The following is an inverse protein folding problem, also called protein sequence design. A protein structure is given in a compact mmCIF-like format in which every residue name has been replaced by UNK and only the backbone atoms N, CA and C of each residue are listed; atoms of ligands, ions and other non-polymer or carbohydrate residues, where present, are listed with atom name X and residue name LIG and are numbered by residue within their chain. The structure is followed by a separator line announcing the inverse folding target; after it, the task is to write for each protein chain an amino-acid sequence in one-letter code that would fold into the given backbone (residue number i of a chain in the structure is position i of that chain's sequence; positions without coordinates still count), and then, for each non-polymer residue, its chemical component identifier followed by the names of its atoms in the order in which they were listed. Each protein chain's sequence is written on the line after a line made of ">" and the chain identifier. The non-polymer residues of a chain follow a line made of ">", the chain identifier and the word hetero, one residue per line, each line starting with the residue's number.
data_IF_999002517753
#
_entry.id   IF_999002517753
#
_cell.length_a   1.000
_cell.length_b   1.000
_cell.length_c   1.000
_cell.angle_alpha   90.00
_cell.angle_beta   90.00
_cell.angle_gamma   90.00
#
_symmetry.space_group_name_H-M   'P 1'
#
loop_
_entity.id
_entity.type
_entity.pdbx_description
1 polymer ?
#
# COMPACT_ATOMS: atom_id res chain seq x y z
N UNK A 1 5.73 -21.51 -12.82
CA UNK A 1 4.71 -20.88 -13.67
C UNK A 1 4.43 -21.82 -14.84
N UNK A 2 3.34 -21.89 -15.31
CA UNK A 2 2.54 -22.39 -16.61
C UNK A 2 1.43 -22.07 -16.97
N UNK A 3 1.13 -21.18 -18.31
CA UNK A 3 -0.18 -20.42 -17.94
C UNK A 3 -1.43 -21.40 -18.54
N UNK A 4 -2.84 -21.21 -18.26
CA UNK A 4 -3.94 -22.12 -18.33
C UNK A 4 -4.70 -21.46 -18.96
N UNK A 5 -4.86 -22.00 -20.14
CA UNK A 5 -5.58 -21.83 -21.99
C UNK A 5 -6.86 -22.07 -21.51
N UNK A 6 -7.49 -20.84 -21.37
CA UNK A 6 -9.13 -21.23 -20.97
C UNK A 6 -10.03 -21.58 -22.40
N UNK A 7 -10.37 -22.73 -22.53
CA UNK A 7 -11.35 -23.45 -23.19
C UNK A 7 -12.77 -23.19 -22.68
N UNK A 8 -13.57 -22.17 -23.90
CA UNK A 8 -14.90 -21.80 -23.61
C UNK A 8 -15.81 -22.64 -24.28
N UNK A 9 -16.82 -23.65 -23.47
CA UNK A 9 -18.32 -23.73 -23.37
C UNK A 9 -18.45 -24.85 -22.34
N UNK A 10 -19.64 -24.29 -22.44
CA UNK A 10 -20.92 -24.65 -21.10
C UNK A 10 -20.83 -24.54 -19.53
N UNK A 11 -21.05 -23.47 -18.96
CA UNK A 11 -20.94 -23.02 -17.80
C UNK A 11 -21.41 -24.04 -16.60
N UNK A 12 -20.27 -24.51 -15.92
CA UNK A 12 -20.33 -24.29 -14.49
C UNK A 12 -19.27 -24.77 -14.12
N UNK A 13 -18.74 -23.62 -13.26
CA UNK A 13 -17.44 -23.92 -12.72
C UNK A 13 -17.29 -24.90 -11.42
N UNK A 14 -16.67 -25.74 -11.53
CA UNK A 14 -16.33 -26.69 -10.24
C UNK A 14 -15.26 -25.96 -9.77
N UNK A 15 -15.03 -25.73 -8.84
CA UNK A 15 -13.94 -24.99 -7.74
C UNK A 15 -13.50 -25.94 -6.97
N UNK A 16 -12.75 -27.37 -7.50
CA UNK A 16 -11.81 -27.69 -6.37
C UNK A 16 -10.46 -27.26 -5.70
N UNK A 17 -10.83 -26.64 -4.58
CA UNK A 17 -9.98 -26.28 -3.35
C UNK A 17 -9.60 -27.25 -2.74
N UNK A 18 -7.70 -27.96 -3.26
CA UNK A 18 -7.00 -29.12 -2.17
C UNK A 18 -6.80 -28.29 -1.25
N UNK A 19 -7.29 -28.06 0.21
CA UNK A 19 -7.04 -27.73 1.54
C UNK A 19 -7.14 -28.64 2.71
N UNK A 20 -6.65 -29.83 2.90
CA UNK A 20 -6.58 -30.74 3.90
C UNK A 20 -7.29 -31.11 4.89
N UNK A 21 -7.75 -32.54 4.55
CA UNK A 21 -8.92 -33.00 5.16
C UNK A 21 -8.90 -32.50 6.95
N UNK A 22 -9.69 -31.77 6.88
CA UNK A 22 -10.50 -31.83 8.34
C UNK A 22 -12.41 -31.26 8.10
N UNK A 23 -13.35 -32.26 8.59
CA UNK A 23 -14.60 -32.36 7.99
C UNK A 23 -15.24 -31.05 8.47
N UNK A 24 -16.19 -30.55 7.21
CA UNK A 24 -17.04 -29.19 7.35
C UNK A 24 -17.93 -29.49 7.95
N UNK A 25 -18.44 -28.58 9.18
CA UNK A 25 -19.42 -28.62 10.04
C UNK A 25 -21.08 -27.93 9.39
N UNK A 26 -20.78 -27.45 8.70
CA UNK A 26 -22.30 -26.60 7.81
C UNK A 26 -22.53 -26.78 6.57
N UNK A 27 -23.66 -27.26 5.84
CA UNK A 27 -23.43 -26.37 4.53
C UNK A 27 -24.45 -25.63 3.95
N UNK A 28 -24.40 -24.84 3.18
CA UNK A 28 -24.56 -23.33 3.11
C UNK A 28 -24.93 -23.69 1.19
N UNK A 29 -26.44 -22.82 1.34
CA UNK A 29 -26.67 -22.14 -0.30
C UNK A 29 -26.45 -20.79 -0.32
N UNK A 30 -25.67 -20.19 -1.36
CA UNK A 30 -25.21 -18.71 -1.67
C UNK A 30 -26.47 -18.40 -2.36
N UNK A 31 -26.86 -16.79 -1.85
CA UNK A 31 -27.82 -16.09 -2.51
C UNK A 31 -27.06 -14.52 -2.84
N UNK A 32 -27.32 -14.13 -3.99
CA UNK A 32 -26.78 -13.04 -4.18
C UNK A 32 -26.45 -12.75 -5.46
N UNK A 33 -26.47 -11.17 -5.88
CA UNK A 33 -25.92 -10.86 -7.26
C UNK A 33 -25.03 -11.67 -7.93
N UNK A 34 -24.83 -11.88 -9.21
CA UNK A 34 -23.65 -12.08 -10.10
C UNK A 34 -22.35 -11.60 -9.58
N UNK A 35 -22.80 -10.52 -9.31
CA UNK A 35 -21.14 -9.94 -8.61
C UNK A 35 -21.01 -9.93 -8.01
N UNK A 36 -21.61 -9.78 -6.63
CA UNK A 36 -21.35 -10.45 -5.81
C UNK A 36 -20.93 -12.29 -4.85
N UNK A 37 -21.31 -12.62 -5.44
CA UNK A 37 -21.09 -14.02 -5.21
C UNK A 37 -19.91 -14.30 -5.21
N UNK A 38 -18.80 -14.17 -6.58
CA UNK A 38 -17.51 -14.60 -6.62
C UNK A 38 -16.63 -14.28 -5.39
N UNK A 39 -17.28 -12.79 -4.79
CA UNK A 39 -16.42 -11.97 -3.86
C UNK A 39 -16.96 -12.85 -2.49
N UNK A 40 -17.90 -12.87 -2.15
CA UNK A 40 -18.41 -13.59 -1.04
C UNK A 40 -17.68 -15.24 -1.11
N UNK A 41 -18.10 -15.77 -2.27
CA UNK A 41 -16.95 -17.11 -2.16
C UNK A 41 -15.78 -16.87 -1.44
N UNK A 42 -14.98 -16.07 -2.16
CA UNK A 42 -13.08 -16.27 -1.51
C UNK A 42 -13.08 -15.14 -0.77
N UNK A 43 -13.73 -14.64 0.29
CA UNK A 43 -13.96 -13.63 1.66
C UNK A 43 -13.82 -14.68 2.51
N UNK A 44 -12.46 -14.36 3.40
CA UNK A 44 -12.11 -15.49 4.54
C UNK A 44 -12.71 -15.37 5.43
N UNK A 45 -13.81 -15.25 5.85
CA UNK A 45 -14.57 -15.46 6.75
C UNK A 45 -15.60 -17.27 6.05
N UNK A 46 -15.77 -17.21 5.08
CA UNK A 46 -16.26 -18.11 4.56
C UNK A 46 -15.44 -19.48 4.72
N UNK A 47 -14.37 -19.48 4.56
CA UNK A 47 -13.39 -20.48 4.64
C UNK A 47 -13.24 -20.59 6.07
N UNK A 48 -12.78 -19.82 6.64
CA UNK A 48 -11.97 -19.94 8.19
C UNK A 48 -12.68 -19.96 9.38
N UNK A 49 -13.65 -19.33 9.32
CA UNK A 49 -14.62 -18.78 10.13
C UNK A 49 -15.50 -19.62 10.80
N UNK A 50 -16.29 -20.09 9.41
CA UNK A 50 -17.71 -20.63 9.64
C UNK A 50 -17.60 -22.32 8.74
N UNK A 51 -17.07 -22.94 9.06
CA UNK A 51 -16.61 -24.32 8.48
C UNK A 51 -17.55 -24.97 7.71
N UNK A 52 -17.99 -24.14 6.63
CA UNK A 52 -19.20 -24.29 5.66
C UNK A 52 -18.76 -24.84 4.33
N UNK A 53 -19.27 -25.90 3.36
CA UNK A 53 -19.78 -26.24 2.09
C UNK A 53 -20.51 -25.96 1.59
N UNK A 54 -20.24 -25.30 0.53
CA UNK A 54 -21.32 -24.27 -0.54
C UNK A 54 -21.84 -25.58 -1.15
N UNK A 55 -23.20 -25.73 -1.33
CA UNK A 55 -23.90 -26.98 -1.55
C UNK A 55 -24.67 -26.51 -3.31
N UNK A 56 -24.91 -25.44 -3.68
CA UNK A 56 -25.35 -24.53 -3.76
C UNK A 56 -25.68 -22.81 -3.95
N UNK A 57 -25.82 -22.44 -5.32
CA UNK A 57 -25.81 -20.49 -5.65
C UNK A 57 -27.04 -20.47 -5.95
N UNK A 58 -28.02 -19.38 -5.64
CA UNK A 58 -28.98 -18.64 -6.26
C UNK A 58 -28.48 -17.08 -6.62
N UNK A 59 -28.62 -16.84 -8.03
CA UNK A 59 -28.63 -15.38 -8.37
C UNK A 59 -29.77 -14.62 -8.09
N UNK A 60 -29.91 -13.55 -8.15
CA UNK A 60 -30.64 -12.74 -8.13
C UNK A 60 -30.50 -11.49 -8.67
N UNK A 61 -31.01 -11.20 -9.50
CA UNK A 61 -31.06 -9.64 -10.58
C UNK A 61 -32.11 -8.18 -10.03
N UNK A 62 -31.76 -7.22 -9.51
CA UNK A 62 -32.17 -6.42 -9.39
C UNK A 62 -33.62 -6.12 -10.34
N UNK A 63 -33.65 -6.37 -11.48
CA UNK A 63 -34.83 -6.25 -12.39
C UNK A 63 -35.80 -7.23 -12.70
N UNK A 64 -35.46 -8.25 -11.72
CA UNK A 64 -36.49 -9.23 -12.11
C UNK A 64 -37.78 -9.28 -11.22
N UNK A 65 -38.76 -8.89 -12.08
CA UNK A 65 -39.92 -9.14 -10.97
C UNK A 65 -40.52 -10.57 -10.56
N UNK A 66 -39.71 -11.60 -10.60
CA UNK A 66 -39.85 -12.59 -10.27
C UNK A 66 -39.01 -13.34 -9.38
N UNK A 67 -39.65 -12.88 -8.14
CA UNK A 67 -38.72 -12.85 -6.77
C UNK A 67 -39.36 -14.42 -6.15
N UNK A 68 -40.52 -15.09 -6.97
CA UNK A 68 -41.14 -15.90 -7.32
C UNK A 68 -40.62 -17.30 -6.89
N UNK A 69 -40.09 -17.16 -8.38
CA UNK A 69 -39.11 -17.99 -8.84
C UNK A 69 -38.14 -18.93 -8.30
N UNK A 70 -37.58 -17.50 -8.20
CA UNK A 70 -36.19 -17.37 -7.41
C UNK A 70 -36.36 -17.89 -5.70
N UNK A 71 -37.59 -18.21 -5.23
CA UNK A 71 -38.02 -18.01 -3.97
C UNK A 71 -37.69 -19.75 -4.23
N UNK A 72 -38.86 -20.67 -4.98
CA UNK A 72 -39.03 -22.06 -5.12
C UNK A 72 -37.57 -22.58 -5.49
N UNK A 73 -36.41 -22.03 -6.45
CA UNK A 73 -35.56 -22.63 -6.84
C UNK A 73 -34.27 -22.29 -5.28
N UNK A 74 -34.35 -21.18 -4.37
CA UNK A 74 -33.55 -21.73 -3.23
C UNK A 74 -34.12 -22.67 -1.86
N UNK A 75 -35.76 -22.67 -2.10
CA UNK A 75 -36.21 -23.81 -1.37
C UNK A 75 -36.01 -25.43 -1.75
N UNK A 76 -35.48 -25.36 -3.19
CA UNK A 76 -35.25 -26.67 -3.14
C UNK A 76 -34.11 -26.76 -3.40
N UNK A 77 -33.22 -26.02 -3.40
CA UNK A 77 -32.06 -26.63 -3.00
C UNK A 77 -31.62 -26.41 -1.53
N UNK A 78 -32.04 -25.68 -0.62
CA UNK A 78 -32.06 -25.78 0.41
C UNK A 78 -32.66 -27.23 0.75
N UNK A 79 -33.53 -27.80 0.68
CA UNK A 79 -33.71 -29.30 1.03
C UNK A 79 -32.93 -30.15 0.33
N UNK A 80 -32.74 -30.27 -1.07
CA UNK A 80 -31.90 -31.14 -1.67
C UNK A 80 -30.00 -31.19 -0.75
N UNK A 81 -30.08 -30.14 -0.97
CA UNK A 81 -28.76 -30.36 -0.23
C UNK A 81 -28.60 -30.21 1.51
N UNK A 82 -29.32 -30.41 1.72
CA UNK A 82 -29.21 -30.79 3.06
C UNK A 82 -28.97 -29.55 3.81
N UNK A 83 -29.18 -28.17 3.76
CA UNK A 83 -28.20 -27.21 3.46
C UNK A 83 -28.69 -26.78 5.25
N UNK A 84 -28.24 -26.07 5.78
CA UNK A 84 -28.30 -25.53 7.35
C UNK A 84 -28.22 -23.82 7.17
N UNK A 85 -27.79 -23.61 6.28
CA UNK A 85 -27.54 -22.14 6.70
C UNK A 85 -28.23 -21.53 4.71
N UNK A 86 -28.19 -20.19 4.84
CA UNK A 86 -27.79 -19.61 3.57
C UNK A 86 -26.96 -18.42 3.64
N UNK A 87 -26.38 -18.37 2.63
CA UNK A 87 -25.14 -17.21 2.77
C UNK A 87 -25.55 -16.43 1.67
N UNK A 88 -25.80 -14.57 2.60
CA UNK A 88 -26.47 -13.93 1.47
C UNK A 88 -25.11 -12.62 0.71
N UNK A 89 -24.69 -12.91 -0.07
CA UNK A 89 -23.81 -12.39 -1.10
C UNK A 89 -24.20 -10.98 -1.42
N UNK A 90 -23.73 -10.02 -0.84
CA UNK A 90 -24.49 -8.70 -1.14
C UNK A 90 -25.31 -7.82 -0.64
N UNK A 91 -26.01 -6.90 -0.90
CA UNK A 91 -26.49 -6.29 -0.16
C UNK A 91 -27.91 -6.60 -0.89
N UNK A 92 -29.10 -7.20 -0.42
CA UNK A 92 -30.19 -7.41 -1.57
C UNK A 92 -31.30 -6.59 -1.43
N UNK A 93 -32.22 -6.17 -2.31
CA UNK A 93 -33.38 -5.28 -1.72
C UNK A 93 -34.13 -5.79 -0.96
N UNK A 94 -35.37 -5.17 -0.49
CA UNK A 94 -35.77 -5.41 0.53
C UNK A 94 -37.01 -7.08 0.38
N UNK A 95 -37.42 -6.76 -0.54
CA UNK A 95 -38.68 -7.90 -0.79
C UNK A 95 -37.43 -9.43 -0.95
N UNK A 96 -36.44 -9.06 -1.63
CA UNK A 96 -35.54 -10.48 -2.12
C UNK A 96 -35.44 -11.01 -0.70
N UNK A 97 -34.82 -9.73 0.23
CA UNK A 97 -34.09 -10.18 1.22
C UNK A 97 -35.36 -10.74 2.55
N UNK A 98 -36.52 -10.05 2.39
CA UNK A 98 -37.81 -10.97 3.08
C UNK A 98 -38.08 -12.13 2.34
N UNK A 99 -37.95 -12.55 1.04
CA UNK A 99 -38.31 -13.55 0.66
C UNK A 99 -37.53 -14.65 0.88
N UNK A 100 -35.98 -14.55 0.93
CA UNK A 100 -35.25 -15.13 1.22
C UNK A 100 -35.26 -15.91 2.86
N UNK A 101 -35.08 -14.93 3.75
CA UNK A 101 -35.82 -14.83 4.96
C UNK A 101 -36.83 -15.97 5.81
N UNK A 102 -37.67 -16.14 4.92
CA UNK A 102 -39.15 -16.18 4.66
C UNK A 102 -38.81 -18.40 4.88
N UNK A 103 -37.79 -18.46 3.63
CA UNK A 103 -37.57 -19.35 3.40
C UNK A 103 -36.83 -20.11 3.97
N UNK A 104 -35.69 -19.32 4.17
CA UNK A 104 -34.78 -19.91 5.03
C UNK A 104 -35.47 -20.35 6.75
N UNK A 105 -36.28 -19.25 7.11
CA UNK A 105 -36.83 -19.78 8.21
C UNK A 105 -38.22 -20.91 8.03
N UNK A 106 -38.06 -21.32 7.21
CA UNK A 106 -38.86 -22.32 6.51
C UNK A 106 -38.50 -23.82 6.66
N UNK A 107 -37.11 -23.58 6.24
CA UNK A 107 -36.05 -24.69 6.10
C UNK A 107 -35.18 -24.77 7.40
N UNK A 108 -35.43 -23.98 8.35
CA UNK A 108 -34.73 -23.98 10.05
C UNK A 108 -33.31 -24.00 9.61
N UNK A 109 -33.18 -23.15 8.53
CA UNK A 109 -31.75 -22.43 8.13
C UNK A 109 -31.18 -20.72 8.75
N UNK A 110 -30.41 -21.30 9.10
CA UNK A 110 -29.83 -19.80 9.72
C UNK A 110 -29.14 -18.64 8.54
N UNK A 111 -29.65 -17.38 8.48
CA UNK A 111 -29.50 -16.56 7.40
C UNK A 111 -28.25 -15.87 7.88
N UNK A 112 -26.88 -15.88 7.09
CA UNK A 112 -25.61 -14.91 7.08
C UNK A 112 -25.39 -14.21 6.00
N UNK A 113 -25.76 -12.88 6.15
CA UNK A 113 -25.19 -12.38 5.00
C UNK A 113 -23.29 -11.65 4.85
N UNK A 114 -22.17 -12.26 3.86
CA UNK A 114 -21.19 -11.99 3.45
C UNK A 114 -21.45 -10.66 2.64
N UNK A 115 -21.23 -9.56 3.41
CA UNK A 115 -20.81 -8.01 2.69
C UNK A 115 -19.39 -8.44 1.60
N UNK A 116 -19.90 -7.38 0.35
CA UNK A 116 -18.76 -7.63 -0.28
C UNK A 116 -17.47 -6.18 0.03
N UNK A 117 -16.53 -6.73 0.83
CA UNK A 117 -15.43 -5.89 1.09
C UNK A 117 -14.47 -5.38 0.32
N UNK A 118 -14.57 -4.67 -0.39
CA UNK A 118 -12.91 -4.32 -1.30
C UNK A 118 -12.47 -3.66 -0.01
N UNK A 119 -11.16 -3.81 0.00
CA UNK A 119 -10.21 -3.04 0.43
C UNK A 119 -10.20 -1.71 0.30
N UNK A 120 -11.29 -0.67 1.03
CA UNK A 120 -10.78 0.44 0.38
C UNK A 120 -10.24 1.42 0.79
N UNK A 121 -8.89 2.08 -0.04
CA UNK A 121 -7.82 2.56 0.61
C UNK A 121 -6.57 1.48 1.73
N UNK A 122 -7.07 0.41 1.67
CA UNK A 122 -5.54 -0.63 1.82
C UNK A 122 -6.21 -0.77 3.35
N UNK A 123 -8.28 -0.66 3.67
CA UNK A 123 -8.49 -0.95 4.98
C UNK A 123 -10.09 -1.99 4.57
N UNK A 124 -9.65 -3.07 5.20
CA UNK A 124 -10.58 -3.89 5.40
C UNK A 124 -12.29 -3.17 5.94
N UNK A 125 -13.46 -3.22 5.33
CA UNK A 125 -14.75 -2.58 5.60
C UNK A 125 -14.99 -3.73 6.99
N UNK A 126 -15.28 -2.51 8.49
CA UNK A 126 -15.91 -3.17 9.21
C UNK A 126 -17.25 -3.18 9.59
N UNK A 127 -17.88 -4.04 9.97
CA UNK A 127 -19.48 -3.84 10.48
C UNK A 127 -19.65 -3.29 11.74
N UNK A 128 -20.09 -2.26 11.57
CA UNK A 128 -20.15 -1.79 13.05
C UNK A 128 -21.56 -1.24 13.55
N UNK A 129 -22.21 -1.35 14.51
CA UNK A 129 -23.85 -1.30 15.17
C UNK A 129 -23.65 -0.33 15.71
N UNK A 130 -25.44 0.30 15.35
CA UNK A 130 -25.51 1.63 15.98
C UNK A 130 -26.82 0.53 16.30
N UNK A 131 -27.22 0.60 17.80
CA UNK A 131 -28.43 0.19 17.87
C UNK A 131 -28.58 -1.19 17.36
N UNK A 132 -30.05 -1.54 16.49
CA UNK A 132 -30.31 -2.31 15.81
C UNK A 132 -29.74 -2.69 14.28
N UNK A 133 -29.10 -1.10 14.19
CA UNK A 133 -28.87 -1.53 12.33
C UNK A 133 -27.30 -1.78 11.90
N UNK A 134 -26.65 -2.79 11.71
CA UNK A 134 -25.25 -2.40 10.79
C UNK A 134 -25.29 -1.65 10.18
N UNK A 135 -24.36 -1.08 10.41
CA UNK A 135 -23.38 -0.24 9.27
C UNK A 135 -21.88 -0.55 8.64
N UNK A 136 -21.51 -0.54 7.66
CA UNK A 136 -20.57 -0.75 7.19
C UNK A 136 -19.38 0.69 7.31
N UNK A 137 -18.34 -0.03 8.38
CA UNK A 137 -17.41 1.29 8.88
C UNK A 137 -16.04 1.06 7.68
N UNK A 138 -16.05 1.93 6.19
CA UNK A 138 -15.05 1.95 5.52
C UNK A 138 -13.87 2.38 5.86
N UNK A 139 -13.92 3.10 7.07
CA UNK A 139 -12.65 3.65 7.78
C UNK A 139 -12.27 4.08 9.00
N UNK A 140 -11.48 3.36 9.63
CA UNK A 140 -11.34 4.05 11.12
C UNK A 140 -11.22 5.34 11.58
N UNK A 141 -11.85 5.92 12.52
CA UNK A 141 -11.33 7.47 13.22
C UNK A 141 -9.53 7.29 12.96
N UNK A 142 -8.92 8.46 12.45
CA UNK A 142 -8.09 8.61 12.39
C UNK A 142 -7.03 8.68 13.08
N UNK A 143 -5.75 8.16 12.70
CA UNK A 143 -4.87 8.09 13.70
C UNK A 143 -5.23 9.38 15.16
N UNK A 144 -5.11 8.97 16.26
CA UNK A 144 -5.01 9.91 17.35
C UNK A 144 -3.93 10.64 17.40
N UNK A 145 -4.14 11.86 18.03
CA UNK A 145 -3.18 12.79 17.90
C UNK A 145 -1.81 12.84 18.79
N UNK A 146 -2.37 11.67 19.71
CA UNK A 146 -0.68 10.95 20.41
C UNK A 146 -0.02 10.23 19.78
N UNK A 147 -0.64 9.22 18.69
CA UNK A 147 0.15 8.27 18.03
C UNK A 147 0.76 9.49 17.20
N UNK A 148 0.66 10.55 16.63
CA UNK A 148 1.62 11.61 15.77
C UNK A 148 2.23 12.29 16.82
N UNK A 149 2.15 12.47 18.03
CA UNK A 149 2.66 12.80 19.16
C UNK A 149 3.87 12.15 19.50
N UNK A 150 4.16 10.24 19.22
CA UNK A 150 4.84 9.32 19.52
C UNK A 150 5.43 9.20 18.85
N UNK A 151 4.89 9.55 16.89
CA UNK A 151 5.74 9.27 16.32
C UNK A 151 6.94 10.74 16.13
N UNK A 152 6.43 11.33 16.38
CA UNK A 152 7.27 12.81 16.30
C UNK A 152 8.59 12.99 17.50
N UNK A 153 8.26 12.58 18.48
CA UNK A 153 9.02 11.95 19.87
C UNK A 153 10.14 10.74 19.07
N UNK A 154 9.83 9.99 18.68
CA UNK A 154 10.50 8.84 17.76
C UNK A 154 11.63 9.70 16.80
N UNK A 155 10.71 10.95 15.87
CA UNK A 155 11.55 11.47 14.83
C UNK A 155 12.78 12.07 15.47
N UNK A 156 12.68 12.79 16.79
CA UNK A 156 13.36 13.78 16.87
C UNK A 156 14.71 12.91 17.92
N UNK A 157 13.99 11.93 18.50
CA UNK A 157 15.06 11.68 19.38
C UNK A 157 16.03 10.54 18.38
N UNK A 158 15.14 9.79 17.60
CA UNK A 158 16.26 9.42 16.59
C UNK A 158 17.31 9.92 15.19
N UNK A 159 16.78 11.06 15.14
CA UNK A 159 17.40 11.83 14.11
C UNK A 159 18.39 13.11 15.46
N UNK A 160 18.09 13.36 16.84
CA UNK A 160 19.23 13.76 17.38
C UNK A 160 20.24 12.82 17.54
N UNK A 161 19.96 11.49 17.70
CA UNK A 161 20.75 10.58 18.41
C UNK A 161 21.77 10.30 16.70
N UNK A 162 21.32 9.81 15.78
CA UNK A 162 22.04 9.68 14.58
C UNK A 162 22.94 10.79 14.49
N UNK A 163 22.17 12.05 14.66
CA UNK A 163 23.20 12.91 14.37
C UNK A 163 24.61 13.29 15.41
N UNK A 164 24.06 12.59 17.16
CA UNK A 164 25.12 12.93 17.69
C UNK A 164 26.35 11.70 17.15
N UNK A 165 25.98 10.07 17.14
CA UNK A 165 26.55 9.25 16.89
C UNK A 165 27.54 9.32 15.44
N UNK A 166 27.05 9.82 14.49
CA UNK A 166 27.56 9.94 12.92
C UNK A 166 28.36 11.41 12.82
N UNK A 167 28.31 12.13 14.00
CA UNK A 167 29.02 13.07 13.48
C UNK A 167 30.75 12.96 13.75
N UNK A 168 31.32 12.35 13.94
CA UNK A 168 32.77 11.80 13.34
C UNK A 168 32.82 11.72 11.83
N UNK A 169 31.76 10.68 11.48
CA UNK A 169 31.37 10.37 10.09
C UNK A 169 31.28 11.37 9.03
N UNK A 170 30.13 12.29 9.73
CA UNK A 170 29.51 13.46 8.51
C UNK A 170 31.08 14.75 8.73
N UNK A 171 32.17 14.54 9.29
CA UNK A 171 33.31 15.28 9.50
C UNK A 171 33.53 14.60 8.43
N UNK A 172 34.37 13.47 8.59
CA UNK A 172 35.38 12.53 7.51
C UNK A 172 34.60 12.70 5.77
N UNK A 173 33.40 12.60 5.91
CA UNK A 173 32.79 12.72 4.92
C UNK A 173 32.74 14.22 3.94
N UNK A 174 32.47 15.00 4.85
CA UNK A 174 32.88 16.62 4.78
C UNK A 174 34.65 16.85 4.18
N UNK A 175 35.68 16.41 4.89
CA UNK A 175 37.00 16.70 4.53
C UNK A 175 36.96 15.98 3.22
N UNK A 176 36.19 14.39 2.71
CA UNK A 176 36.73 14.05 1.59
C UNK A 176 35.77 14.64 0.73
N UNK A 177 34.90 15.45 0.77
CA UNK A 177 34.03 16.09 -0.26
C UNK A 177 35.09 17.15 -0.50
N UNK A 178 35.65 18.05 0.18
CA UNK A 178 36.19 19.08 0.08
C UNK A 178 37.48 18.62 -0.40
N UNK A 179 38.41 17.52 -0.54
CA UNK A 179 39.09 16.60 -1.31
C UNK A 179 39.40 16.38 -2.77
N UNK A 180 37.92 15.69 -2.77
CA UNK A 180 37.43 15.41 -4.06
C UNK A 180 37.10 16.46 -5.07
N UNK A 181 36.47 17.28 -4.83
CA UNK A 181 35.99 18.86 -5.81
C UNK A 181 35.63 19.91 -5.26
N UNK A 182 36.32 20.86 -6.21
CA UNK A 182 35.59 22.54 -5.19
C UNK A 182 34.00 22.50 -5.15
N UNK A 183 33.73 23.19 -4.26
CA UNK A 183 32.43 23.76 -3.78
C UNK A 183 31.86 23.27 -2.35
N UNK A 184 30.53 23.41 -2.14
CA UNK A 184 30.18 23.37 -1.01
C UNK A 184 30.02 21.50 -0.53
N UNK A 185 30.06 21.25 0.61
CA UNK A 185 29.99 20.18 1.22
C UNK A 185 28.44 19.67 1.16
N UNK A 186 27.52 20.43 1.65
CA UNK A 186 25.85 20.25 1.57
C UNK A 186 25.32 20.62 0.43
N UNK A 187 24.63 19.71 0.06
CA UNK A 187 23.91 20.29 -1.24
C UNK A 187 22.35 20.69 -1.02
N UNK A 188 21.53 21.28 -1.61
CA UNK A 188 20.35 21.42 -1.23
C UNK A 188 18.91 21.36 -2.64
N UNK A 189 18.05 20.53 -1.89
CA UNK A 189 17.32 20.38 -3.29
C UNK A 189 15.86 20.85 -2.86
N UNK A 190 15.33 21.82 -3.27
CA UNK A 190 14.09 22.07 -3.28
C UNK A 190 13.10 20.71 -3.09
N UNK A 191 12.04 20.77 -2.23
CA UNK A 191 11.10 19.54 -2.34
C UNK A 191 9.77 19.94 -1.89
N UNK A 192 8.80 19.50 -2.14
CA UNK A 192 7.57 19.91 -1.47
C UNK A 192 7.28 18.78 -0.28
N UNK A 193 7.02 19.59 0.86
CA UNK A 193 6.40 19.03 2.41
C UNK A 193 5.31 18.94 2.75
N UNK A 194 4.89 18.62 4.16
CA UNK A 194 3.63 18.66 4.85
C UNK A 194 2.89 20.11 4.22
N UNK A 195 1.47 19.84 3.92
CA UNK A 195 0.43 20.87 3.34
C UNK A 195 1.04 21.52 2.52
N UNK A 196 2.36 20.86 1.85
CA UNK A 196 2.35 21.95 0.40
C UNK A 196 3.38 22.75 0.27
N UNK A 197 4.48 22.89 1.79
CA UNK A 197 5.27 23.71 2.44
C UNK A 197 6.57 22.79 0.79
N UNK A 198 7.28 23.94 0.78
CA UNK A 198 8.79 24.04 -0.13
C UNK A 198 9.53 24.02 0.95
N UNK A 199 10.51 23.09 1.19
CA UNK A 199 11.72 23.03 1.74
C UNK A 199 13.16 22.32 1.45
N UNK A 200 14.06 22.77 2.17
CA UNK A 200 15.04 22.30 1.31
C UNK A 200 15.85 20.83 1.46
N UNK A 201 15.75 19.29 0.63
CA UNK A 201 16.12 18.74 1.28
C UNK A 201 17.69 18.54 1.13
N UNK A 202 18.37 18.33 2.58
CA UNK A 202 20.05 18.63 2.53
C UNK A 202 20.43 17.03 2.07
N UNK A 203 20.82 17.41 1.33
CA UNK A 203 22.36 15.82 0.89
C UNK A 203 23.68 16.22 0.82
N UNK A 204 24.61 15.45 1.16
CA UNK A 204 25.69 15.35 0.78
C UNK A 204 25.95 15.95 -0.52
N UNK A 205 27.04 16.45 -1.36
CA UNK A 205 27.29 16.82 -2.53
C UNK A 205 27.77 15.80 -3.20
N UNK A 206 26.66 15.04 -3.97
CA UNK A 206 27.58 13.92 -4.89
C UNK A 206 27.92 13.98 -6.30
N UNK A 207 27.87 15.29 -6.77
CA UNK A 207 27.70 15.93 -7.87
C UNK A 207 28.97 17.00 -8.02
N UNK A 208 29.30 17.20 -9.28
CA UNK A 208 30.01 18.40 -9.51
C UNK A 208 29.20 19.64 -9.25
N UNK A 209 29.71 21.13 -8.89
CA UNK A 209 29.23 21.95 -8.87
C UNK A 209 28.00 22.93 -9.40
N UNK A 210 28.54 22.22 -10.73
CA UNK A 210 28.04 22.86 -11.88
C UNK A 210 27.02 21.43 -12.59
N UNK A 211 27.00 20.27 -12.14
CA UNK A 211 25.94 19.76 -12.38
C UNK A 211 24.47 19.85 -12.77
N UNK A 212 23.97 20.88 -12.14
CA UNK A 212 22.43 21.66 -13.03
C UNK A 212 22.66 22.33 -13.83
N UNK A 213 23.52 23.43 -14.27
CA UNK A 213 24.01 23.83 -15.32
C UNK A 213 24.27 22.74 -16.59
N UNK A 214 25.30 21.50 -16.48
CA UNK A 214 25.39 21.04 -17.19
C UNK A 214 24.32 19.69 -17.50
N UNK A 215 23.09 19.99 -17.05
CA UNK A 215 22.09 18.60 -17.23
C UNK A 215 21.15 19.55 -18.19
N UNK A 216 20.78 21.41 -18.02
CA UNK A 216 20.22 22.15 -18.90
C UNK A 216 20.79 21.89 -20.33
N UNK A 217 22.28 22.55 -20.26
CA UNK A 217 23.23 22.68 -21.57
C UNK A 217 22.82 21.54 -22.17
N UNK A 218 22.83 20.28 -21.53
CA UNK A 218 23.20 18.75 -21.95
C UNK A 218 21.77 17.95 -22.74
N UNK A 219 21.13 18.33 -23.95
CA UNK A 219 19.95 17.86 -23.98
C UNK A 219 19.58 16.13 -24.32
N UNK A 220 20.85 15.68 -24.51
CA UNK A 220 20.89 14.39 -24.37
C UNK A 220 20.78 13.66 -23.05
N UNK A 221 21.38 14.41 -22.04
CA UNK A 221 21.81 14.22 -20.59
C UNK A 221 20.15 14.01 -19.88
N UNK A 222 19.44 15.71 -20.34
CA UNK A 222 18.08 15.97 -20.36
C UNK A 222 16.80 14.91 -20.42
N UNK A 223 17.20 14.49 -21.90
CA UNK A 223 16.08 13.73 -22.21
C UNK A 223 16.19 12.27 -21.15
N UNK A 224 17.51 11.90 -21.22
CA UNK A 224 17.40 10.81 -20.24
C UNK A 224 17.05 10.66 -18.90
N UNK A 225 17.35 11.58 -18.26
CA UNK A 225 16.87 12.23 -17.40
C UNK A 225 15.25 12.20 -17.13
N UNK A 226 14.42 12.65 -17.90
CA UNK A 226 12.88 12.56 -18.03
C UNK A 226 12.38 10.99 -18.66
N UNK A 227 12.90 11.06 -19.32
CA UNK A 227 12.89 9.23 -19.42
C UNK A 227 12.86 8.51 -18.26
N UNK A 228 13.69 8.27 -17.55
CA UNK A 228 14.60 7.84 -16.78
C UNK A 228 13.66 8.43 -15.67
N UNK A 229 12.58 8.85 -15.36
CA UNK A 229 11.86 9.67 -14.13
C UNK A 229 12.28 10.35 -12.93
N UNK A 230 12.90 11.38 -13.95
CA UNK A 230 13.52 12.26 -13.29
C UNK A 230 15.16 12.06 -12.33
N UNK A 231 15.68 11.36 -13.15
CA UNK A 231 17.32 10.91 -12.90
C UNK A 231 17.93 10.29 -13.88
N UNK A 232 19.29 10.39 -14.07
CA UNK A 232 19.69 9.69 -14.58
C UNK A 232 21.14 8.50 -13.93
N UNK A 233 21.01 7.90 -14.56
CA UNK A 233 21.45 6.59 -13.94
C UNK A 233 23.36 6.74 -13.45
N UNK A 234 23.41 6.67 -12.05
CA UNK A 234 24.79 6.75 -11.94
C UNK A 234 25.66 6.56 -12.27
N UNK A 235 26.17 5.29 -12.97
CA UNK A 235 27.15 4.80 -13.60
C UNK A 235 27.18 5.62 -14.86
N UNK A 236 26.44 5.59 -15.70
CA UNK A 236 26.35 6.80 -16.84
C UNK A 236 26.41 8.57 -16.45
N UNK A 237 26.18 8.67 -15.66
CA UNK A 237 25.89 10.76 -15.26
C UNK A 237 27.28 11.20 -14.93
N UNK A 238 27.83 11.63 -15.95
CA UNK A 238 29.02 12.61 -16.05
C UNK A 238 29.03 13.38 -14.86
N UNK A 239 28.08 14.08 -13.95
CA UNK A 239 28.20 14.65 -13.16
C UNK A 239 28.40 14.23 -11.61
N UNK A 240 28.52 13.08 -11.44
CA UNK A 240 28.58 12.25 -10.71
C UNK A 240 29.96 12.39 -10.18
N UNK A 241 30.90 12.51 -9.30
CA UNK A 241 32.09 12.14 -8.77
C UNK A 241 32.68 11.18 -8.36
N UNK A 242 33.82 10.92 -8.46
CA UNK A 242 34.46 8.87 -7.71
C UNK A 242 33.92 8.51 -6.05
N UNK A 243 33.75 9.77 -5.11
CA UNK A 243 33.33 9.99 -3.71
C UNK A 243 32.10 9.92 -3.96
N UNK A 244 31.54 10.67 -4.79
CA UNK A 244 29.80 10.58 -4.84
C UNK A 244 29.27 9.66 -5.15
N UNK A 245 29.67 8.50 -5.98
CA UNK A 245 29.37 7.54 -6.79
C UNK A 245 29.14 6.82 -4.87
N UNK A 246 30.25 6.82 -5.02
CA UNK A 246 30.46 5.65 -3.01
C UNK A 246 29.17 6.20 -2.24
N UNK A 247 28.76 7.56 -1.76
CA UNK A 247 28.16 7.81 -0.94
C UNK A 247 26.65 7.50 -1.33
N UNK A 248 26.13 7.82 -2.95
CA UNK A 248 25.16 7.42 -3.17
C UNK A 248 24.81 5.99 -3.43
N UNK A 249 25.77 5.03 -3.33
CA UNK A 249 25.61 3.56 -3.64
C UNK A 249 25.35 3.10 -2.33
N UNK A 250 26.23 3.85 -1.22
CA UNK A 250 25.81 3.86 0.11
C UNK A 250 24.67 4.10 0.85
N UNK A 251 24.19 5.13 -0.10
CA UNK A 251 22.72 6.38 0.56
C UNK A 251 23.43 6.62 1.81
N UNK A 252 24.52 7.12 2.09
CA UNK A 252 25.60 8.10 2.77
C UNK A 252 25.31 9.56 2.56
N UNK A 253 25.13 9.73 1.11
CA UNK A 253 24.81 11.15 1.08
C UNK A 253 23.71 11.34 1.21
N UNK A 254 22.24 10.84 2.34
CA UNK A 254 21.16 11.21 2.42
C UNK A 254 21.27 11.66 3.60
N UNK A 255 22.01 11.17 4.58
CA UNK A 255 22.62 11.37 6.38
C UNK A 255 22.21 12.91 6.64
N UNK A 256 22.38 13.78 5.58
CA UNK A 256 21.99 15.55 6.55
C UNK A 256 20.70 15.72 6.21
N UNK A 257 19.33 15.03 5.76
CA UNK A 257 18.44 14.93 5.75
C UNK A 257 18.02 14.74 7.60
N UNK A 258 18.36 14.05 8.64
CA UNK A 258 18.16 14.24 10.01
C UNK A 258 18.36 15.35 10.48
N UNK A 259 18.88 16.66 9.74
CA UNK A 259 18.56 18.08 10.28
C UNK A 259 17.36 18.65 9.98
N UNK A 260 17.14 18.34 8.64
CA UNK A 260 15.34 18.27 8.03
C UNK A 260 14.16 17.44 9.01
N UNK A 261 14.58 16.59 9.83
CA UNK A 261 13.97 15.73 10.31
C UNK A 261 13.48 17.03 11.59
N UNK A 262 15.09 17.22 12.38
CA UNK A 262 14.93 17.79 13.35
C UNK A 262 14.14 19.34 12.87
N UNK A 263 14.00 19.69 11.93
CA UNK A 263 13.31 21.03 11.65
C UNK A 263 11.80 21.09 12.14
N UNK A 264 11.40 19.73 11.37
CA UNK A 264 10.33 19.13 11.30
C UNK A 264 9.63 19.50 10.06
N UNK A 265 10.46 19.94 9.05
CA UNK A 265 10.41 19.42 7.03
C UNK A 265 9.79 17.87 6.98
N UNK A 266 10.97 17.31 7.76
CA UNK A 266 11.16 15.66 7.19
C UNK A 266 10.19 14.58 8.50
N UNK A 267 10.58 13.57 8.54
CA UNK A 267 10.16 12.07 9.20
C UNK A 267 11.24 11.33 8.87
N UNK A 268 11.30 10.67 9.70
CA UNK A 268 12.61 9.23 9.70
C UNK A 268 11.92 8.28 8.68
N UNK A 269 10.72 8.59 8.63
CA UNK A 269 9.94 7.29 8.41
C UNK A 269 8.36 7.92 7.35
N UNK A 270 8.52 8.04 6.08
CA UNK A 270 7.74 8.79 5.16
C UNK A 270 7.50 8.21 3.71
N UNK A 271 6.77 9.12 3.05
CA UNK A 271 6.45 9.08 1.31
C UNK A 271 7.92 10.11 1.19
N UNK A 272 9.00 9.58 0.19
CA UNK A 272 9.81 9.90 -0.48
C UNK A 272 9.51 11.69 -1.07
N UNK A 273 10.35 12.49 -0.35
CA UNK A 273 10.20 14.11 -0.75
C UNK A 273 10.61 14.23 -2.41
N UNK A 274 9.14 14.68 -2.92
CA UNK A 274 8.90 14.45 -4.47
C UNK A 274 9.16 15.90 -4.62
N UNK A 275 9.96 16.36 -6.12
CA UNK A 275 9.20 18.04 -6.60
C UNK A 275 8.34 18.65 -6.73
N UNK A 276 8.04 19.72 -7.49
CA UNK A 276 6.54 20.21 -7.52
C UNK A 276 6.36 19.20 -9.30
N UNK A 277 7.38 19.39 -9.73
CA UNK A 277 6.53 18.53 -11.41
C UNK A 277 6.25 17.15 -11.05
N UNK A 278 6.81 16.13 -9.83
CA UNK A 278 6.33 15.23 -9.63
C UNK A 278 5.13 14.97 -9.15
N UNK A 279 4.01 16.06 -8.83
CA UNK A 279 3.07 16.39 -8.18
C UNK A 279 2.02 15.89 -9.12
N UNK A 280 2.34 15.48 -10.56
CA UNK A 280 0.97 15.21 -11.91
C UNK A 280 1.16 14.16 -11.30
N UNK A 281 2.19 13.15 -11.48
CA UNK A 281 2.05 11.66 -10.99
C UNK A 281 0.69 11.08 -10.12
N UNK A 282 0.32 11.86 -9.09
CA UNK A 282 -0.54 11.41 -7.87
C UNK A 282 -2.09 11.91 -8.13
N UNK A 283 -2.57 12.15 -9.77
CA UNK A 283 -3.54 11.57 -10.14
C UNK A 283 -4.99 12.29 -9.17
N UNK A 284 -4.82 13.51 -8.41
CA UNK A 284 -5.67 14.19 -8.09
C UNK A 284 -5.55 13.92 -6.13
N UNK A 285 -4.43 12.82 -5.82
CA UNK A 285 -4.33 12.29 -4.74
C UNK A 285 -2.88 13.13 -3.87
N UNK A 286 -2.26 14.34 -4.38
CA UNK A 286 -1.20 15.25 -3.65
C UNK A 286 -1.78 15.34 -2.97
N UNK A 287 -2.76 15.88 -1.79
CA UNK A 287 -3.23 16.53 -0.89
C UNK A 287 -2.94 15.44 0.18
N UNK A 288 -3.31 14.14 -0.15
CA UNK A 288 -3.37 13.06 0.70
C UNK A 288 -1.89 12.90 0.90
N UNK A 289 -0.98 12.66 -0.37
CA UNK A 289 0.10 12.61 -0.05
C UNK A 289 1.44 13.92 0.79
N UNK A 290 0.61 15.02 0.71
CA UNK A 290 1.13 15.97 1.36
C UNK A 290 0.38 16.61 3.00
N UNK A 291 -0.12 15.41 2.96
CA UNK A 291 -1.09 15.78 4.25
C UNK A 291 0.03 14.76 5.61
N UNK A 292 1.30 14.27 5.43
CA UNK A 292 1.80 13.73 6.12
C UNK A 292 3.62 14.56 5.88
N UNK A 293 4.25 14.60 6.70
CA UNK A 293 5.63 14.69 6.53
C UNK A 293 6.23 13.82 5.66
N UNK A 294 7.18 14.07 4.65
CA UNK A 294 7.83 13.04 3.68
C UNK A 294 9.23 12.75 4.30
N UNK A 295 9.60 10.86 4.42
CA UNK A 295 10.48 10.80 4.87
C UNK A 295 11.66 10.57 4.78
N UNK A 296 12.75 10.23 5.46
CA UNK A 296 13.90 9.68 4.87
C UNK A 296 14.26 8.78 3.93
N UNK A 297 13.51 7.56 4.80
CA UNK A 297 12.84 6.35 4.33
C UNK A 297 11.62 6.09 4.63
N UNK A 298 10.84 4.99 3.68
CA UNK A 298 9.40 4.60 3.27
C UNK A 298 9.22 3.54 2.56
N UNK A 299 8.07 3.15 2.86
CA UNK A 299 7.48 2.16 2.23
C UNK A 299 7.86 1.69 0.87
N UNK A 300 8.32 2.83 -0.52
CA UNK A 300 8.85 2.47 -1.73
C UNK A 300 10.41 2.30 -1.80
N UNK A 301 11.39 2.32 -0.65
CA UNK A 301 12.14 2.56 -0.26
C UNK A 301 12.85 1.02 0.19
N UNK A 302 11.38 0.70 0.65
CA UNK A 302 11.89 -1.06 1.26
C UNK A 302 10.97 -2.25 -0.01
N UNK A 303 10.17 -1.62 -0.99
CA UNK A 303 9.58 -2.41 -2.35
C UNK A 303 10.74 -2.40 -3.11
N UNK A 304 11.32 -1.87 -3.59
CA UNK A 304 12.33 -1.70 -4.71
C UNK A 304 12.50 -0.52 -5.43
N UNK A 305 12.76 0.65 -4.61
CA UNK A 305 13.63 2.08 -4.94
C UNK A 305 13.22 2.14 -6.13
N UNK A 306 14.25 1.82 -7.06
CA UNK A 306 14.81 2.26 -8.35
C UNK A 306 13.74 1.25 -9.66
N UNK A 307 13.45 0.00 -8.91
CA UNK A 307 12.43 -0.51 -10.09
C UNK A 307 11.40 -0.69 -9.89
N UNK A 308 11.02 0.37 -9.34
CA UNK A 308 9.38 0.50 -9.26
C UNK A 308 9.34 2.41 -9.92
N UNK A 309 8.73 3.05 -10.84
CA UNK A 309 8.65 3.48 -11.95
C UNK A 309 7.07 4.29 -11.58
N UNK A 310 6.98 5.49 -11.59
CA UNK A 310 5.32 5.88 -11.94
C UNK A 310 4.50 5.42 -13.08
N UNK A 311 2.96 5.02 -12.67
CA UNK A 311 2.39 5.32 -11.78
C UNK A 311 2.34 4.33 -10.33
N UNK A 312 2.96 3.11 -10.63
CA UNK A 312 2.85 2.43 -9.30
C UNK A 312 3.59 3.02 -8.50
N UNK A 313 5.18 3.32 -8.29
CA UNK A 313 5.44 4.05 -7.04
C UNK A 313 4.56 5.33 -6.38
N UNK A 314 3.58 5.81 -7.02
CA UNK A 314 2.77 6.98 -6.73
C UNK A 314 1.71 5.97 -5.81
N UNK A 315 1.25 4.79 -6.21
CA UNK A 315 0.00 4.12 -5.51
C UNK A 315 0.93 3.61 -4.27
N UNK A 316 2.11 2.83 -4.20
CA UNK A 316 3.36 3.03 -3.14
C UNK A 316 3.07 3.73 -2.13
N UNK A 317 3.58 4.93 -2.16
CA UNK A 317 3.62 6.15 -1.35
C UNK A 317 2.12 6.48 -0.70
N UNK A 318 0.80 6.34 -1.66
CA UNK A 318 -0.09 6.98 -1.52
C UNK A 318 -0.93 5.24 -0.61
N UNK A 319 -0.35 4.56 -0.68
CA UNK A 319 -0.73 3.50 0.34
C UNK A 319 0.01 3.05 2.11
N UNK A 320 0.98 3.87 1.92
CA UNK A 320 1.99 4.30 3.24
C UNK A 320 0.81 5.39 3.92
N UNK A 321 0.49 6.36 2.97
CA UNK A 321 -0.31 7.11 4.11
C UNK A 321 -1.54 6.86 4.26
N UNK A 322 -2.36 6.14 3.28
CA UNK A 322 -3.57 5.30 3.78
C UNK A 322 -3.47 4.50 5.24
N UNK A 323 -2.59 3.41 5.10
CA UNK A 323 -2.57 2.58 6.00
C UNK A 323 -1.50 2.44 6.93
N UNK A 324 -1.35 3.96 7.07
CA UNK A 324 0.30 4.33 8.10
C UNK A 324 -0.35 3.84 9.60
N UNK A 325 0.65 3.37 10.35
CA UNK A 325 0.73 2.88 11.74
C UNK A 325 2.28 2.74 12.72
N UNK A 326 2.34 2.90 13.50
CA UNK A 326 3.51 2.73 14.19
C UNK A 326 4.38 1.76 14.17
N UNK A 327 3.03 0.31 14.00
CA UNK A 327 3.66 -0.56 13.80
C UNK A 327 4.69 -0.53 12.41
N UNK A 328 3.17 -0.38 11.71
CA UNK A 328 3.99 -0.25 10.16
C UNK A 328 5.37 0.39 10.05
N UNK A 329 5.60 1.96 10.32
CA UNK A 329 6.85 2.61 11.22
C UNK A 329 8.13 1.38 11.33
N UNK A 330 7.80 0.74 12.53
CA UNK A 330 8.60 -0.20 12.97
C UNK A 330 9.01 -1.34 12.09
N UNK A 331 7.84 -1.71 11.29
CA UNK A 331 8.65 -2.95 10.49
C UNK A 331 8.93 -2.54 9.11
N UNK A 332 9.05 -1.03 8.48
CA UNK A 332 9.93 -0.61 7.69
C UNK A 332 11.02 0.25 8.06
N UNK A 333 11.49 0.78 9.49
CA UNK A 333 12.33 0.82 10.14
C UNK A 333 13.23 -0.72 10.08
N UNK A 334 12.87 -1.96 10.36
CA UNK A 334 13.27 -2.56 10.84
C UNK A 334 14.37 -3.65 9.15
N UNK A 335 13.22 -3.56 7.55
CA UNK A 335 13.83 -3.26 6.81
C UNK A 335 14.46 -2.61 5.87
N UNK A 336 14.92 -1.43 6.60
CA UNK A 336 15.58 -0.50 5.91
C UNK A 336 16.99 -0.81 6.81
N UNK A 337 17.30 -1.02 7.87
CA UNK A 337 18.39 -1.74 8.53
C UNK A 337 18.68 -2.99 7.76
N UNK A 338 18.50 -4.13 7.74
CA UNK A 338 18.38 -4.87 7.31
C UNK A 338 18.66 -4.48 5.51
N UNK A 339 18.03 -4.02 5.01
CA UNK A 339 18.66 -3.49 3.28
C UNK A 339 20.07 -2.88 3.49
N UNK A 340 20.40 -1.61 4.34
CA UNK A 340 21.39 -0.94 4.44
C UNK A 340 22.51 -2.46 4.88
N UNK A 341 22.76 -2.98 5.56
CA UNK A 341 23.53 -4.01 6.55
C UNK A 341 24.07 -5.03 4.88
N UNK A 342 22.73 -5.55 4.26
CA UNK A 342 23.13 -6.82 3.09
C UNK A 342 23.93 -5.83 2.15
N UNK A 343 23.45 -4.81 1.84
CA UNK A 343 24.56 -4.13 0.74
C UNK A 343 26.15 -3.94 1.43
N UNK A 344 26.31 -4.00 2.87
CA UNK A 344 27.44 -3.92 2.90
C UNK A 344 28.23 -4.95 2.57
N UNK A 345 27.59 -6.34 2.55
CA UNK A 345 28.25 -7.46 2.24
C UNK A 345 28.76 -8.03 0.81
N UNK A 346 28.32 -7.08 -0.19
CA UNK A 346 28.03 -6.95 -1.14
C UNK A 346 29.61 -6.27 -2.18
N UNK A 347 30.18 -5.56 -1.09
CA UNK A 347 31.51 -4.69 -1.63
C UNK A 347 32.23 -5.95 -2.51
N UNK A 348 32.69 -5.36 -3.72
CA UNK A 348 33.58 -6.55 -4.47
C UNK A 348 35.30 -6.14 -3.75
N UNK A 349 35.25 -7.33 -3.88
CA UNK A 349 36.93 -7.44 -2.93
C UNK A 349 37.52 -7.04 -4.04
#
# INVERSE_FOLDING_TARGET
>A
MAPIVPNATQGTIFLTNQSRDLPAVGRAVVVGRASDVPRALEHPAVGFAQRLSVAGIVTVDEDESDHSARGAELDELLSSARADTVLVAGPLGRDTMRIVTDIALLNGCRVVAVMPSETVSGHDPRIVWEGDRPLVQLLGARHTSLQYAIKRGVDLLGAALGLVLLAPLFALIGLALKADSPGPVLFRHRRVGRGGQSFECLKFRSMTADAEERLREDAALLATYHENNFRVPDAADPRVTRLGRLLRRTSLDELPQLWNVLRGEMSLIGPRPVVTDELGHFAGSERLLLSVRPGMTGMWAVMGRHEVAYPARAEIELRYVRTWSLRGDLAIATKTIGAVMHYGSDLPT
#
